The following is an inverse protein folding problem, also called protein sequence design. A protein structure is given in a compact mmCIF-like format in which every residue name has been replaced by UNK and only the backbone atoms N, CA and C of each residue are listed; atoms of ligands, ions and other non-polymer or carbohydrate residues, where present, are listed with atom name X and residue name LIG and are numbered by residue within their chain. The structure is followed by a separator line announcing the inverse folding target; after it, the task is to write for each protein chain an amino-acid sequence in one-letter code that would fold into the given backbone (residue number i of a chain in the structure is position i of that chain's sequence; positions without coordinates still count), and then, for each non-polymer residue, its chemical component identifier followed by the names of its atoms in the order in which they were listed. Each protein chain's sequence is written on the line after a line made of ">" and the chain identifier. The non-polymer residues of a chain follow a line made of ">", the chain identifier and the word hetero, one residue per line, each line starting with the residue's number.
data_IF_656405704405
#
_entry.id   IF_656405704405
#
_cell.length_a   1.000
_cell.length_b   1.000
_cell.length_c   1.000
_cell.angle_alpha   90.00
_cell.angle_beta   90.00
_cell.angle_gamma   90.00
#
_symmetry.space_group_name_H-M   'P 1'
#
loop_
_entity.id
_entity.type
_entity.pdbx_description
1 polymer ?
#
# COMPACT_ATOMS: atom_id res chain seq x y z
N UNK A 1 -8.37 -11.89 3.30
CA UNK A 1 -8.65 -10.98 2.68
C UNK A 1 -8.81 -11.12 1.02
N UNK A 2 -9.78 -9.58 1.43
CA UNK A 2 -10.69 -8.69 0.05
C UNK A 2 -9.84 -9.10 -0.89
N UNK A 3 -10.20 -9.74 -2.10
CA UNK A 3 -9.33 -9.97 -3.72
C UNK A 3 -9.94 -9.09 -4.00
N UNK A 4 -9.40 -8.34 -5.24
CA UNK A 4 -9.85 -7.01 -6.18
C UNK A 4 -11.00 -7.41 -6.94
N UNK A 5 -11.79 -6.49 -7.08
CA UNK A 5 -13.17 -6.00 -7.75
C UNK A 5 -12.79 -5.71 -8.72
N UNK A 6 -11.87 -4.65 -9.13
CA UNK A 6 -11.82 -4.03 -9.71
C UNK A 6 -9.89 -3.58 -10.20
N UNK A 7 -9.52 -3.21 -11.70
CA UNK A 7 -8.07 -3.61 -11.88
C UNK A 7 -7.09 -1.92 -10.68
N UNK A 8 -7.71 -1.60 -10.17
CA UNK A 8 -7.72 -0.43 -9.87
C UNK A 8 -7.52 -0.42 -8.22
N UNK A 9 -8.40 -1.28 -7.65
CA UNK A 9 -8.88 -1.27 -6.01
C UNK A 9 -7.61 -1.86 -5.13
N UNK A 10 -6.45 -2.63 -5.67
CA UNK A 10 -5.84 -3.11 -4.44
C UNK A 10 -5.37 -2.15 -3.33
N UNK A 11 -5.17 -1.21 -2.95
CA UNK A 11 -5.33 -0.02 -2.18
C UNK A 11 -6.08 -0.18 -1.39
N UNK A 12 -7.57 -0.25 -1.60
CA UNK A 12 -8.53 -0.55 -0.87
C UNK A 12 -8.84 -2.12 -0.10
N UNK A 13 -8.19 -2.72 -0.89
CA UNK A 13 -8.74 -4.64 -0.28
C UNK A 13 -7.37 -4.44 0.55
N UNK A 14 -6.39 -3.89 0.44
CA UNK A 14 -5.19 -3.51 1.28
C UNK A 14 -5.83 -2.85 2.61
N UNK A 15 -6.30 -1.78 2.51
CA UNK A 15 -6.68 -0.87 3.71
C UNK A 15 -7.55 -1.53 4.93
N UNK A 16 -8.81 -2.74 3.54
CA UNK A 16 -9.28 -3.33 4.43
C UNK A 16 -9.16 -4.42 5.17
N UNK A 17 -7.81 -4.86 4.82
CA UNK A 17 -7.17 -5.87 5.29
C UNK A 17 -6.29 -5.64 6.49
N UNK A 18 -5.96 -4.53 7.09
CA UNK A 18 -4.81 -3.59 7.71
C UNK A 18 -5.70 -3.21 8.66
N UNK A 19 -6.56 -2.60 8.29
CA UNK A 19 -7.89 -1.91 9.82
C UNK A 19 -8.58 -2.42 9.75
N UNK A 20 -8.77 -3.60 9.31
CA UNK A 20 -10.00 -4.50 9.48
C UNK A 20 -11.35 -3.95 9.79
N UNK A 21 -11.88 -2.90 8.34
CA UNK A 21 -12.39 -2.05 8.37
C UNK A 21 -13.21 -2.92 6.54
N UNK A 22 -14.55 -3.15 6.76
CA UNK A 22 -15.39 -3.50 5.45
C UNK A 22 -14.91 -3.08 4.19
N UNK A 23 -14.62 -3.66 3.44
CA UNK A 23 -14.39 -2.85 2.19
C UNK A 23 -15.19 -2.03 1.87
N UNK A 24 -16.28 -2.39 1.84
CA UNK A 24 -17.69 -1.25 1.47
C UNK A 24 -17.71 -0.09 2.15
N UNK A 25 -17.23 -0.37 3.38
CA UNK A 25 -17.07 1.01 4.16
C UNK A 25 -15.63 1.88 3.90
N UNK A 26 -14.76 1.72 2.89
CA UNK A 26 -13.88 2.65 2.27
C UNK A 26 -13.89 3.02 1.15
N UNK A 27 -13.76 4.49 1.06
CA UNK A 27 -13.93 4.83 -0.26
C UNK A 27 -13.24 5.03 -1.35
N UNK A 28 -14.13 4.87 -1.98
CA UNK A 28 -13.22 4.37 -3.90
C UNK A 28 -12.32 5.25 -4.26
N UNK A 29 -11.21 5.67 -3.53
CA UNK A 29 -9.67 6.27 -3.65
C UNK A 29 -9.61 6.16 -5.71
N UNK A 30 -9.96 5.23 -6.02
CA UNK A 30 -9.33 4.93 -7.46
C UNK A 30 -9.87 5.67 -8.60
N UNK A 31 -11.09 6.32 -8.08
CA UNK A 31 -12.24 6.39 -9.20
C UNK A 31 -11.96 7.82 -9.67
N UNK A 32 -10.69 8.16 -8.88
CA UNK A 32 -9.79 9.77 -9.40
C UNK A 32 -9.04 9.31 -11.14
N UNK A 33 -8.70 8.42 -10.99
CA UNK A 33 -8.42 7.94 -12.43
C UNK A 33 -8.78 7.74 -13.34
N UNK A 34 -9.14 9.27 -14.26
CA UNK A 34 -9.75 9.58 -15.21
C UNK A 34 -9.97 8.71 -16.67
N UNK A 35 -8.53 9.19 -17.04
CA UNK A 35 -7.73 8.04 -18.10
C UNK A 35 -7.79 6.35 -17.97
N UNK A 36 -7.90 6.05 -16.28
CA UNK A 36 -7.56 4.09 -16.50
C UNK A 36 -5.90 4.11 -15.74
N UNK A 37 -5.82 3.04 -15.35
CA UNK A 37 -5.02 2.88 -14.85
C UNK A 37 -3.16 2.72 -15.56
N UNK A 38 -3.56 2.66 -16.84
CA UNK A 38 -2.49 2.27 -17.82
C UNK A 38 -2.08 3.45 -19.16
N UNK A 39 -2.75 4.61 -18.27
CA UNK A 39 -2.08 5.71 -19.13
C UNK A 39 -1.37 6.52 -17.90
N UNK A 40 -0.88 7.49 -17.90
CA UNK A 40 0.17 8.32 -16.55
C UNK A 40 -0.92 9.22 -16.18
N UNK A 41 -1.07 8.97 -14.87
CA UNK A 41 -2.02 9.75 -14.28
C UNK A 41 -1.44 11.66 -14.31
N UNK A 42 -2.41 12.21 -14.27
CA UNK A 42 -1.48 14.03 -14.23
C UNK A 42 -1.38 13.95 -13.06
N UNK A 43 -0.69 15.16 -12.75
CA UNK A 43 -0.60 15.65 -11.33
C UNK A 43 -1.91 16.21 -10.24
N UNK A 44 -3.02 17.03 -11.35
CA UNK A 44 -3.96 16.46 -10.69
C UNK A 44 -4.83 15.29 -9.84
N UNK A 45 -4.78 14.02 -10.66
CA UNK A 45 -5.39 12.83 -10.41
C UNK A 45 -4.47 12.54 -9.14
N UNK A 46 -3.64 12.44 -9.46
CA UNK A 46 -2.23 12.22 -8.24
C UNK A 46 -2.77 12.88 -6.85
N UNK A 47 -2.54 14.32 -6.89
CA UNK A 47 -2.85 15.48 -5.73
C UNK A 47 -4.07 14.94 -4.97
N UNK A 48 -5.38 14.82 -6.13
CA UNK A 48 -6.82 14.51 -5.04
C UNK A 48 -6.99 13.23 -5.18
N UNK A 49 -5.81 11.72 -5.02
CA UNK A 49 -5.98 10.74 -4.73
C UNK A 49 -5.86 10.85 -3.04
N UNK A 50 -4.32 11.45 -3.37
CA UNK A 50 -3.55 11.54 -2.04
C UNK A 50 -4.43 12.14 -1.11
N UNK A 51 -4.95 13.30 -1.17
CA UNK A 51 -6.21 14.58 -0.07
C UNK A 51 -7.15 13.74 0.23
N UNK A 52 -7.71 12.55 -0.71
CA UNK A 52 -8.74 11.85 -0.57
C UNK A 52 -8.40 11.03 0.55
N UNK A 53 -7.49 10.03 0.21
CA UNK A 53 -6.60 8.82 1.12
C UNK A 53 -6.64 9.76 2.23
N UNK A 54 -5.35 10.55 2.45
CA UNK A 54 -4.83 11.55 3.86
C UNK A 54 -5.94 11.71 4.45
N UNK A 55 -6.73 12.53 4.21
CA UNK A 55 -8.47 12.87 4.83
C UNK A 55 -9.03 12.13 5.86
N UNK A 56 -9.27 11.11 4.73
CA UNK A 56 -10.04 10.23 5.35
C UNK A 56 -9.18 9.28 6.15
N UNK A 57 -7.83 9.19 6.26
CA UNK A 57 -7.20 8.62 7.24
C UNK A 57 -7.03 9.06 8.36
N UNK A 58 -6.81 10.69 8.71
CA UNK A 58 -6.97 11.66 8.88
C UNK A 58 -8.62 11.83 10.15
N UNK A 59 -9.35 11.46 9.22
CA UNK A 59 -11.09 11.48 10.21
C UNK A 59 -10.91 10.03 10.77
N UNK A 60 -10.33 9.23 10.29
CA UNK A 60 -10.27 7.47 11.12
C UNK A 60 -9.34 7.86 12.48
N UNK A 61 -8.46 9.04 12.59
CA UNK A 61 -7.48 8.74 14.17
C UNK A 61 -6.30 8.30 13.13
N UNK A 62 -5.98 7.84 12.07
CA UNK A 62 -4.62 7.30 11.66
C UNK A 62 -3.84 8.15 10.78
N UNK A 63 -2.37 8.20 10.67
CA UNK A 63 -1.11 9.11 9.79
C UNK A 63 -0.67 8.32 9.02
N UNK A 64 -0.46 8.43 8.06
CA UNK A 64 0.38 7.43 6.82
C UNK A 64 1.74 7.80 6.70
N UNK A 65 2.97 6.82 6.69
CA UNK A 65 4.09 7.20 7.02
C UNK A 65 4.72 6.60 5.55
N UNK A 66 5.28 7.12 4.23
CA UNK A 66 6.27 6.59 3.70
C UNK A 66 7.66 6.65 3.30
N UNK A 67 7.93 5.35 3.51
CA UNK A 67 9.47 4.88 3.37
C UNK A 67 10.14 4.34 2.12
N UNK A 68 11.06 5.04 1.57
CA UNK A 68 11.52 4.20 0.05
C UNK A 68 12.18 3.11 1.10
N UNK A 69 11.97 2.12 -0.02
CA UNK A 69 12.66 1.30 0.50
C UNK A 69 13.08 -0.28 -1.05
N UNK A 70 14.02 -0.53 -0.51
CA UNK A 70 14.91 -1.70 -1.78
C UNK A 70 15.34 -3.05 -2.11
N UNK A 71 14.83 -3.56 -3.28
CA UNK A 71 15.27 -4.88 -2.76
C UNK A 71 16.32 -5.22 -3.35
N UNK A 72 17.52 -5.78 -2.26
CA UNK A 72 19.15 -6.24 -2.15
C UNK A 72 18.94 -8.18 -3.30
N UNK A 73 18.86 -7.41 -4.09
CA UNK A 73 19.77 -9.02 -4.81
C UNK A 73 20.90 -9.84 -4.79
N UNK A 74 21.65 -9.58 -3.91
CA UNK A 74 22.78 -10.07 -3.53
C UNK A 74 22.69 -10.25 -2.47
N UNK A 75 21.62 -10.44 -1.28
CA UNK A 75 21.10 -10.40 0.09
C UNK A 75 19.73 -11.49 0.20
N UNK A 76 19.70 -11.21 -1.62
CA UNK A 76 17.55 -11.77 -1.48
C UNK A 76 16.79 -11.30 -0.69
N UNK A 77 16.42 -10.11 -0.38
CA UNK A 77 15.71 -9.57 0.32
C UNK A 77 15.52 -7.98 0.56
N UNK A 78 14.68 -8.13 0.87
CA UNK A 78 14.22 -6.16 1.17
C UNK A 78 15.23 -5.59 2.45
N UNK A 79 15.94 -4.55 2.41
CA UNK A 79 16.28 -3.82 3.15
C UNK A 79 15.37 -3.20 3.87
N UNK A 80 15.18 -3.00 5.18
CA UNK A 80 14.11 -2.71 6.13
C UNK A 80 14.87 -1.49 6.70
N UNK A 81 14.44 -0.38 7.21
CA UNK A 81 15.36 0.86 7.76
C UNK A 81 14.89 0.65 9.18
N UNK A 82 14.23 -0.51 9.48
CA UNK A 82 13.73 -1.14 10.94
C UNK A 82 14.58 -2.45 11.59
N UNK A 83 14.60 -2.11 12.41
CA UNK A 83 15.38 -3.32 13.02
C UNK A 83 14.07 -3.57 14.29
N UNK A 84 13.62 -4.60 13.71
CA UNK A 84 12.40 -5.51 14.75
C UNK A 84 12.77 -6.99 14.96
N UNK A 85 12.88 -7.30 16.09
CA UNK A 85 12.48 -9.15 16.50
C UNK A 85 10.75 -9.14 16.61
N UNK A 86 10.33 -8.21 16.61
CA UNK A 86 8.46 -8.30 16.67
C UNK A 86 7.81 -8.22 15.13
N UNK A 87 6.40 -8.78 14.94
CA UNK A 87 6.12 -8.94 13.99
C UNK A 87 4.98 -7.29 13.55
N UNK A 88 5.21 -7.41 12.18
CA UNK A 88 4.65 -5.92 11.99
C UNK A 88 3.99 -6.27 10.69
N UNK A 89 2.94 -5.55 9.98
CA UNK A 89 2.16 -5.49 9.15
C UNK A 89 2.27 -4.04 8.80
N UNK A 90 2.35 -4.09 6.79
CA UNK A 90 2.31 -2.50 5.91
C UNK A 90 2.03 -3.06 4.78
N UNK A 91 1.89 -1.65 4.30
CA UNK A 91 1.41 -1.78 2.81
C UNK A 91 2.54 -1.65 2.25
N UNK A 92 3.15 -2.58 1.26
CA UNK A 92 3.88 -2.33 -0.07
C UNK A 92 3.56 -2.05 -1.09
N UNK A 93 4.57 -1.37 -1.93
CA UNK A 93 4.05 -0.57 -2.84
C UNK A 93 5.08 -1.31 -4.27
N UNK A 94 4.44 -1.98 -5.14
CA UNK A 94 5.24 -2.48 -5.92
C UNK A 94 5.06 -1.87 -7.54
N UNK A 95 6.29 -1.59 -7.98
CA UNK A 95 6.12 -1.09 -9.86
C UNK A 95 7.62 -1.56 -10.47
N UNK A 96 6.62 -2.29 -11.36
CA UNK A 96 7.35 -3.10 -12.35
C UNK A 96 8.39 -2.09 -13.41
N UNK A 97 9.50 -2.09 -14.25
CA UNK A 97 10.08 -1.26 -14.90
C UNK A 97 9.44 -0.65 -16.37
N UNK A 98 9.45 0.27 -16.17
CA UNK A 98 8.21 0.61 -17.61
C UNK A 98 6.64 1.17 -17.40
N UNK A 99 5.95 0.62 -16.52
CA UNK A 99 4.82 0.96 -16.13
C UNK A 99 4.66 2.35 -15.21
N UNK A 100 3.56 2.78 -15.65
CA UNK A 100 3.33 4.27 -15.21
C UNK A 100 2.06 3.75 -13.56
N UNK A 101 1.99 3.08 -13.28
CA UNK A 101 0.97 2.30 -12.48
C UNK A 101 2.09 1.99 -10.95
N UNK A 102 1.78 1.52 -9.81
CA UNK A 102 1.89 0.85 -9.41
C UNK A 102 1.19 -0.07 -8.29
N UNK A 103 1.36 -0.82 -7.45
CA UNK A 103 0.09 -2.14 -7.24
C UNK A 103 0.81 -2.25 -5.90
N UNK A 104 -0.59 -1.98 -4.87
CA UNK A 104 -0.59 -2.37 -3.03
C UNK A 104 -0.79 -3.51 -2.61
N UNK A 105 0.03 -4.09 -2.00
CA UNK A 105 0.26 -5.50 -1.43
C UNK A 105 0.22 -5.00 0.23
N UNK A 106 -0.35 -6.14 0.57
CA UNK A 106 0.23 -6.40 2.22
C UNK A 106 1.27 -7.20 2.52
N UNK A 107 2.25 -6.80 3.26
CA UNK A 107 3.49 -7.18 3.82
C UNK A 107 3.31 -7.40 5.27
N UNK A 108 3.87 -8.89 5.60
CA UNK A 108 3.72 -9.07 7.02
C UNK A 108 5.06 -9.66 7.06
N UNK A 109 5.65 -8.95 7.85
CA UNK A 109 7.00 -8.86 8.56
C UNK A 109 7.36 -9.53 10.15
N UNK A 110 7.98 -10.98 9.78
CA UNK A 110 8.31 -11.79 10.59
C UNK A 110 9.25 -12.11 10.82
N UNK A 111 10.17 -11.41 12.25
CA UNK A 111 11.42 -11.58 12.71
C UNK A 111 12.31 -11.35 11.18
N UNK A 112 12.60 -10.33 10.79
CA UNK A 112 13.08 -10.35 9.67
C UNK A 112 12.88 -10.60 8.25
N UNK A 113 11.71 -11.43 8.26
CA UNK A 113 11.13 -12.02 6.57
C UNK A 113 9.81 -11.11 6.42
N UNK A 114 10.01 -11.39 5.24
CA UNK A 114 8.38 -10.16 4.38
C UNK A 114 7.68 -10.99 4.06
N UNK A 115 6.33 -11.63 3.68
CA UNK A 115 5.82 -12.21 3.03
C UNK A 115 4.68 -11.13 2.62
N UNK A 116 4.75 -11.55 1.73
CA UNK A 116 3.52 -11.06 0.34
C UNK A 116 2.39 -11.15 0.39
N UNK A 117 1.07 -11.06 0.74
CA UNK A 117 0.19 -11.36 0.73
C UNK A 117 -0.77 -10.26 -0.39
N UNK A 118 -1.17 -10.53 -1.96
CA UNK A 118 -1.12 -9.48 -3.06
C UNK A 118 -3.32 -9.92 -3.26
N UNK A 119 -3.66 -9.10 -2.92
CA UNK A 119 -5.25 -8.62 -3.63
C UNK A 119 -5.15 -9.56 -4.83
N UNK A 120 -4.53 -9.06 -5.75
CA UNK A 120 -4.79 -9.53 -6.81
C UNK A 120 -4.46 -11.00 -7.43
N UNK A 121 -5.24 -11.83 -7.62
CA UNK A 121 -5.41 -13.44 -8.60
C UNK A 121 -4.27 -12.87 -9.35
N UNK A 122 -3.44 -14.29 -9.94
CA UNK A 122 -2.61 -14.49 -10.95
C UNK A 122 -1.70 -12.80 -11.09
N UNK A 123 -1.30 -12.61 -10.32
CA UNK A 123 -0.39 -11.42 -9.85
C UNK A 123 0.49 -11.74 -10.90
N UNK A 124 1.54 -10.78 -11.78
CA UNK A 124 3.20 -10.80 -12.01
C UNK A 124 4.09 -10.17 -11.16
N UNK A 125 3.62 -9.11 -9.90
CA UNK A 125 4.53 -8.80 -9.21
C UNK A 125 4.75 -9.24 -8.41
N UNK A 126 6.33 -9.32 -7.42
CA UNK A 126 6.81 -10.22 -6.54
C UNK A 126 7.39 -8.76 -5.98
N UNK A 127 8.25 -9.22 -4.81
CA UNK A 127 8.68 -8.59 -3.20
C UNK A 127 9.94 -7.72 -4.03
N UNK A 128 10.58 -8.27 -5.37
CA UNK A 128 11.86 -8.05 -5.76
C UNK A 128 11.25 -6.37 -6.65
N UNK A 129 9.89 -6.07 -6.89
CA UNK A 129 9.41 -4.63 -6.98
C UNK A 129 8.82 -4.14 -6.65
N UNK A 130 9.35 -4.08 -5.00
CA UNK A 130 9.09 -2.69 -3.87
C UNK A 130 9.67 -1.63 -3.93
N UNK A 131 9.07 -0.73 -4.17
CA UNK A 131 9.43 0.91 -4.42
C UNK A 131 9.52 1.41 -2.95
N UNK A 132 8.46 1.28 -2.11
CA UNK A 132 8.05 1.98 -0.88
C UNK A 132 7.42 1.38 -0.17
N UNK A 133 7.06 1.38 1.30
CA UNK A 133 6.78 0.71 2.07
C UNK A 133 5.80 2.14 3.15
N UNK A 134 4.27 1.45 3.34
CA UNK A 134 3.30 2.68 3.81
C UNK A 134 3.07 2.15 5.20
N UNK A 135 3.22 2.50 6.16
CA UNK A 135 2.93 2.32 7.83
C UNK A 135 1.54 3.76 8.28
N UNK A 136 0.54 2.60 8.59
CA UNK A 136 -0.72 3.54 9.18
C UNK A 136 -0.48 3.70 10.39
N UNK A 137 -0.22 4.03 11.29
CA UNK A 137 -0.24 4.83 12.55
C UNK A 137 -1.30 5.28 13.34
N UNK A 138 -1.75 5.17 14.05
CA UNK A 138 -2.64 5.75 15.29
C UNK A 138 -2.02 6.97 15.61
N UNK A 139 -3.19 8.33 15.45
CA UNK A 139 -2.64 9.52 15.89
C UNK A 139 -2.93 9.44 17.30
N UNK A 140 -1.82 9.12 18.32
CA UNK A 140 -1.72 8.97 19.76
C UNK A 140 -2.33 10.85 19.96
N UNK A 141 -2.02 11.92 19.15
CA UNK A 141 -2.55 13.12 20.10
C UNK A 141 -4.15 13.52 20.13
N UNK A 142 -4.72 12.42 19.53
CA UNK A 142 -5.95 12.30 19.64
C UNK A 142 -6.87 11.64 20.81
N UNK A 143 -5.94 10.82 21.32
CA UNK A 143 -6.27 10.01 22.49
C UNK A 143 -6.38 10.66 24.06
N UNK A 144 -6.01 12.10 23.98
CA UNK A 144 -6.22 12.45 24.89
C UNK A 144 -8.05 12.55 25.67
#
# INVERSE_FOLDING_TARGET
>A
MQMQRTESDCLNCCLSELLNIPYEEIPPFWKVWKNGIRKKPTKEECDEYDKQLYSWLNEMGYILISINVKYDHNKDCIVLPIVSKDSFRCIGTLRKKGRFYSHAVIFDVCGGKVYMKDPKENSDYSIEDVTYIDFILKDISRES
#
